data_IF_515531641275
#
_entry.id   IF_515531641275
#
_cell.length_a   1.000
_cell.length_b   1.000
_cell.length_c   1.000
_cell.angle_alpha   90.00
_cell.angle_beta   90.00
_cell.angle_gamma   90.00
#
_symmetry.space_group_name_H-M   'P 1'
#
loop_
_entity.id
_entity.type
_entity.pdbx_description
1 polymer ?
#
# COMPACT_ATOMS: atom_id res chain seq x y z
N UNK A 1 13.14 -10.15 12.76
CA UNK A 1 12.79 -10.01 13.81
C UNK A 1 13.10 -8.99 14.61
N UNK A 2 14.58 -9.09 15.40
CA UNK A 2 14.76 -8.13 15.54
C UNK A 2 14.54 -6.20 15.54
N UNK A 3 14.53 -6.31 13.84
CA UNK A 3 14.08 -5.02 13.29
C UNK A 3 12.57 -4.60 13.58
N UNK A 4 11.59 -5.44 13.89
CA UNK A 4 10.26 -5.23 14.18
C UNK A 4 10.21 -4.76 15.97
N UNK A 5 11.05 -5.84 16.64
CA UNK A 5 10.98 -5.21 18.05
C UNK A 5 11.62 -3.95 18.42
N UNK A 6 12.78 -3.22 17.51
CA UNK A 6 13.41 -2.31 17.66
C UNK A 6 12.65 -1.10 17.19
N UNK A 7 11.81 -1.23 15.96
CA UNK A 7 10.90 -0.55 15.29
C UNK A 7 9.21 -0.08 16.48
N UNK A 8 9.18 -1.53 17.53
CA UNK A 8 7.74 -1.14 18.05
C UNK A 8 7.57 0.09 18.89
N UNK A 9 8.96 0.10 19.30
CA UNK A 9 9.16 1.40 20.66
C UNK A 9 9.09 2.84 19.98
N UNK A 10 9.03 2.71 18.57
CA UNK A 10 8.87 3.72 17.52
C UNK A 10 7.96 4.26 16.78
N UNK A 11 7.08 3.48 16.92
CA UNK A 11 5.52 3.68 16.25
C UNK A 11 5.13 4.63 16.45
N UNK A 12 4.91 5.75 15.93
CA UNK A 12 4.22 7.19 15.75
C UNK A 12 2.83 6.93 16.15
N UNK A 13 1.93 6.43 17.51
CA UNK A 13 0.83 6.13 17.97
C UNK A 13 0.22 7.99 18.10
N UNK A 14 -0.71 8.04 17.58
CA UNK A 14 -1.81 9.35 17.98
C UNK A 14 -1.04 9.97 17.18
N UNK A 15 -0.59 10.16 16.18
CA UNK A 15 0.10 11.24 15.20
C UNK A 15 -1.39 11.74 14.09
N UNK A 16 -1.86 13.32 14.34
CA UNK A 16 -2.93 13.24 13.52
C UNK A 16 -2.62 12.53 11.92
N UNK A 17 -4.12 12.95 11.26
CA UNK A 17 -4.01 11.85 10.00
C UNK A 17 -3.06 12.91 8.96
N UNK A 18 -2.99 14.45 9.27
CA UNK A 18 -2.09 15.39 8.68
C UNK A 18 -0.97 15.22 8.72
N UNK A 19 -0.33 14.59 9.50
CA UNK A 19 0.86 14.14 9.08
C UNK A 19 1.27 13.50 8.37
N UNK A 20 0.71 12.17 8.42
CA UNK A 20 0.56 10.94 7.08
C UNK A 20 0.30 11.61 5.78
N UNK A 21 -0.40 12.49 5.73
CA UNK A 21 -1.19 13.09 4.38
C UNK A 21 -0.03 14.02 3.78
N UNK A 22 0.72 15.04 4.43
CA UNK A 22 1.40 15.42 4.09
C UNK A 22 3.33 14.91 3.60
N UNK A 23 3.46 13.77 4.17
CA UNK A 23 4.74 12.97 4.23
C UNK A 23 4.20 12.49 2.86
N UNK A 24 3.78 11.57 2.93
CA UNK A 24 2.99 11.36 1.60
C UNK A 24 2.70 11.74 0.14
N UNK A 25 2.44 13.06 0.62
CA UNK A 25 2.16 14.02 -0.75
C UNK A 25 3.66 14.55 -1.01
N UNK A 26 4.77 15.25 0.19
CA UNK A 26 5.82 15.71 0.00
C UNK A 26 6.49 14.88 -0.73
N UNK A 27 6.33 13.56 -0.23
CA UNK A 27 7.48 12.10 -0.83
C UNK A 27 6.80 11.97 -2.62
N UNK A 28 6.26 11.86 -2.72
CA UNK A 28 5.23 11.59 -4.28
C UNK A 28 5.71 13.49 -4.64
N UNK A 29 5.30 14.24 -4.24
CA UNK A 29 5.88 15.46 -4.76
C UNK A 29 6.86 15.58 -5.84
N UNK A 30 8.04 15.79 -4.40
CA UNK A 30 9.71 15.32 -4.29
C UNK A 30 10.08 14.24 -5.75
N UNK A 31 8.82 13.24 -5.56
CA UNK A 31 9.47 12.09 -6.46
C UNK A 31 9.28 12.89 -8.30
N UNK A 32 8.04 13.10 -8.36
CA UNK A 32 7.71 13.56 -9.40
C UNK A 32 8.31 14.88 -10.06
N UNK A 33 8.60 15.63 -9.06
CA UNK A 33 9.79 16.86 -9.64
C UNK A 33 10.61 16.12 -9.72
N UNK A 34 11.74 15.32 -9.25
CA UNK A 34 12.67 14.38 -9.50
C UNK A 34 12.74 13.58 -10.81
N UNK A 35 11.62 12.73 -11.47
CA UNK A 35 11.52 12.24 -12.55
C UNK A 35 11.14 13.78 -13.83
N UNK A 36 10.20 14.35 -13.77
CA UNK A 36 10.12 15.32 -14.49
C UNK A 36 11.51 16.01 -14.82
N UNK A 37 12.55 16.45 -13.78
CA UNK A 37 13.74 17.04 -13.80
C UNK A 37 14.79 16.20 -14.61
N UNK A 38 14.68 15.06 -14.37
CA UNK A 38 15.53 13.92 -15.12
C UNK A 38 15.05 13.69 -16.69
N UNK A 39 13.53 13.94 -16.77
CA UNK A 39 13.21 13.80 -18.43
C UNK A 39 13.55 14.85 -18.97
N UNK A 40 13.76 16.53 -18.49
CA UNK A 40 14.06 17.50 -19.03
C UNK A 40 15.16 17.56 -19.42
N UNK A 41 16.23 16.41 -18.64
CA UNK A 41 18.00 16.64 -18.64
C UNK A 41 17.82 15.25 -19.92
N UNK A 42 17.15 14.50 -20.46
CA UNK A 42 17.37 13.40 -21.32
C UNK A 42 17.24 11.89 -20.81
N UNK A 43 16.92 11.87 -19.68
CA UNK A 43 16.88 10.55 -18.65
C UNK A 43 15.24 9.82 -18.34
N UNK A 44 14.97 9.42 -19.90
CA UNK A 44 13.93 8.43 -18.98
C UNK A 44 14.14 7.64 -17.82
N UNK A 45 13.65 7.51 -16.60
CA UNK A 45 13.40 6.80 -16.17
C UNK A 45 12.69 5.42 -15.94
N UNK A 46 11.73 4.81 -17.27
CA UNK A 46 11.13 4.08 -17.88
C UNK A 46 11.99 3.50 -18.88
N UNK A 47 13.17 4.15 -19.23
CA UNK A 47 13.58 3.69 -20.43
C UNK A 47 14.58 1.85 -20.27
N UNK A 48 14.63 1.43 -19.34
CA UNK A 48 14.91 0.19 -18.88
C UNK A 48 14.04 -0.78 -19.27
N UNK A 49 12.30 -0.18 -18.79
CA UNK A 49 11.54 -1.01 -18.94
C UNK A 49 10.97 -0.79 -20.90
N UNK A 50 10.82 0.35 -21.16
CA UNK A 50 10.40 -0.03 -22.60
C UNK A 50 11.64 -0.72 -23.40
N UNK A 51 12.89 -1.11 -23.12
CA UNK A 51 13.69 -1.55 -23.75
C UNK A 51 13.60 -3.46 -23.51
N UNK A 52 13.05 -3.48 -21.92
CA UNK A 52 12.61 -4.73 -21.58
C UNK A 52 11.60 -5.31 -22.80
N UNK A 53 10.80 -4.54 -22.90
CA UNK A 53 9.14 -4.84 -24.12
C UNK A 53 9.51 -5.04 -25.18
N UNK A 54 11.06 -4.49 -25.44
CA UNK A 54 11.62 -4.80 -26.85
C UNK A 54 12.08 -5.84 -27.59
N UNK A 55 12.93 -6.37 -26.45
CA UNK A 55 13.78 -7.45 -26.31
C UNK A 55 13.57 -8.74 -25.53
N UNK A 56 12.48 -8.78 -24.74
CA UNK A 56 12.24 -9.89 -23.74
C UNK A 56 11.36 -10.73 -24.41
N UNK A 57 11.45 -12.07 -24.85
CA UNK A 57 10.72 -13.14 -25.34
C UNK A 57 9.46 -13.10 -24.82
N UNK A 58 8.87 -12.79 -23.49
CA UNK A 58 8.27 -12.87 -22.95
C UNK A 58 7.63 -11.59 -22.38
N UNK A 59 7.04 -10.39 -22.90
CA UNK A 59 6.59 -8.91 -22.96
C UNK A 59 5.65 -9.14 -21.67
N UNK A 60 5.05 -10.44 -21.33
CA UNK A 60 3.91 -10.06 -20.41
C UNK A 60 4.82 -10.13 -18.97
N UNK A 61 5.78 -10.71 -18.52
CA UNK A 61 6.49 -10.91 -17.11
C UNK A 61 6.92 -9.97 -16.73
N UNK A 62 6.84 -8.52 -18.44
CA UNK A 62 7.57 -6.87 -17.63
C UNK A 62 6.55 -6.31 -17.04
N UNK A 63 6.57 -6.29 -15.53
CA UNK A 63 5.11 -5.64 -15.09
C UNK A 63 5.92 -4.19 -14.78
N UNK A 64 4.92 -3.45 -14.90
CA UNK A 64 5.16 -2.22 -14.32
C UNK A 64 5.29 -1.38 -13.19
N UNK A 65 4.83 -2.61 -12.07
CA UNK A 65 4.56 -2.46 -10.60
C UNK A 65 6.35 -2.06 -9.83
N UNK A 66 6.92 -3.05 -10.66
CA UNK A 66 8.69 -2.69 -10.44
C UNK A 66 9.19 -1.56 -10.53
N UNK A 67 8.57 -0.54 -11.31
CA UNK A 67 9.59 0.46 -11.52
C UNK A 67 9.91 1.11 -10.29
N UNK A 68 10.92 1.84 -10.37
CA UNK A 68 11.34 2.69 -9.28
C UNK A 68 10.05 3.71 -8.86
N UNK A 69 9.25 4.64 -9.59
CA UNK A 69 7.94 5.05 -9.54
C UNK A 69 7.02 4.53 -8.80
N UNK A 70 6.82 3.44 -9.19
CA UNK A 70 5.77 2.24 -8.89
C UNK A 70 5.80 2.28 -7.56
N UNK A 71 6.93 2.10 -7.27
CA UNK A 71 7.50 1.71 -5.77
C UNK A 71 7.62 2.45 -4.58
N UNK A 72 7.98 4.25 -4.73
CA UNK A 72 7.27 5.02 -4.28
C UNK A 72 5.96 5.39 -4.39
N UNK A 73 5.59 5.11 -5.37
CA UNK A 73 3.67 5.37 -5.21
C UNK A 73 3.47 4.42 -4.51
N UNK A 74 3.41 3.18 -4.23
CA UNK A 74 2.93 2.29 -3.10
C UNK A 74 3.04 2.35 -1.99
N UNK A 75 4.47 2.68 -1.81
CA UNK A 75 4.87 3.82 -0.12
C UNK A 75 4.14 4.55 0.21
N UNK A 76 4.23 5.35 -0.34
CA UNK A 76 3.26 6.69 -0.47
C UNK A 76 1.79 6.52 -0.38
N UNK A 77 1.12 5.95 -0.88
CA UNK A 77 0.09 5.04 -0.68
C UNK A 77 0.02 4.35 1.01
N UNK A 78 0.46 3.34 0.92
CA UNK A 78 0.22 2.64 2.34
C UNK A 78 0.50 3.80 3.51
N UNK A 79 1.55 4.59 3.24
CA UNK A 79 1.47 5.36 4.53
C UNK A 79 -0.12 6.61 4.86
N UNK A 80 -0.31 6.65 3.99
CA UNK A 80 -1.78 7.53 3.63
C UNK A 80 -3.14 6.83 4.11
N UNK A 81 -2.91 5.34 3.32
CA UNK A 81 -3.87 4.24 4.00
C UNK A 81 -3.21 3.59 6.07
N UNK A 82 -2.05 3.99 6.25
CA UNK A 82 -1.95 3.68 7.24
C UNK A 82 -2.59 4.85 8.07
N UNK A 83 -2.30 6.26 8.22
CA UNK A 83 -3.02 7.53 8.49
C UNK A 83 -4.40 7.20 8.15
N UNK A 84 -4.44 6.83 7.45
CA UNK A 84 -6.49 6.74 7.79
C UNK A 84 -7.07 5.70 9.00
N UNK A 85 -6.22 4.49 8.69
CA UNK A 85 -6.60 3.46 9.38
C UNK A 85 -6.41 3.57 10.89
N UNK A 86 -5.22 4.28 11.20
CA UNK A 86 -5.35 4.79 12.50
C UNK A 86 -6.42 5.67 12.89
N UNK A 87 -6.68 6.45 11.84
CA UNK A 87 -7.69 7.62 12.11
C UNK A 87 -9.27 6.74 12.43
N UNK A 88 -9.52 6.19 11.36
CA UNK A 88 -11.00 5.08 11.85
C UNK A 88 -10.88 4.33 12.86
N UNK A 89 -9.29 3.99 13.51
CA UNK A 89 -9.07 3.05 14.65
C UNK A 89 -8.54 2.95 14.99
N UNK A 90 -7.84 3.97 16.09
CA UNK A 90 -6.64 4.27 16.52
C UNK A 90 -5.58 3.17 17.74
N UNK A 91 -6.77 2.41 17.61
CA UNK A 91 -5.95 1.22 19.12
C UNK A 91 -6.18 -0.18 18.28
N UNK A 92 -6.73 -0.31 17.06
CA UNK A 92 -6.76 -1.53 16.65
C UNK A 92 -7.97 -2.02 17.03
N UNK A 93 -8.30 -3.83 16.33
CA UNK A 93 -9.51 -4.60 16.94
C UNK A 93 -8.82 -5.00 18.43
N UNK A 94 -8.72 -5.53 19.58
CA UNK A 94 -9.14 -6.28 21.04
C UNK A 94 -9.76 -7.83 20.80
N UNK A 95 -8.87 -8.42 19.34
CA UNK A 95 -8.94 -10.20 19.45
C UNK A 95 -7.83 -10.81 20.26
N UNK A 96 -8.87 -11.89 20.43
CA UNK A 96 -7.92 -12.79 21.16
C UNK A 96 -7.19 -14.24 20.01
N UNK A 97 -6.15 -14.82 20.36
CA UNK A 97 -5.60 -15.27 20.22
C UNK A 97 -6.02 -16.30 18.43
N UNK A 98 -7.04 -16.76 18.44
CA UNK A 98 -7.86 -17.78 17.74
C UNK A 98 -8.40 -17.09 16.43
N UNK A 99 -9.60 -15.85 16.83
CA UNK A 99 -9.70 -14.67 15.81
C UNK A 99 -8.53 -13.41 15.37
N UNK A 100 -7.41 -13.42 16.38
CA UNK A 100 -6.42 -12.98 15.34
C UNK A 100 -5.72 -13.58 14.24
N UNK A 101 -5.48 -15.01 14.46
CA UNK A 101 -5.18 -15.85 13.39
C UNK A 101 -6.14 -15.95 12.33
N UNK A 102 -7.42 -15.91 12.55
CA UNK A 102 -8.37 -15.87 11.62
C UNK A 102 -8.51 -14.54 10.65
N UNK A 103 -7.94 -13.45 11.52
CA UNK A 103 -8.41 -12.11 10.43
C UNK A 103 -6.63 -11.98 9.67
N UNK A 104 -5.83 -12.62 10.31
CA UNK A 104 -4.57 -12.34 9.62
C UNK A 104 -5.07 -13.63 8.16
N UNK A 105 -5.48 -14.89 8.61
CA UNK A 105 -5.70 -15.62 7.16
C UNK A 105 -6.54 -14.78 6.11
N UNK A 106 -7.26 -14.11 6.61
CA UNK A 106 -8.64 -13.31 5.77
C UNK A 106 -7.84 -11.91 4.93
N UNK A 107 -6.84 -11.33 6.04
CA UNK A 107 -6.06 -10.63 5.53
C UNK A 107 -5.15 -10.65 3.97
N UNK A 108 -4.72 -11.86 4.58
CA UNK A 108 -3.30 -12.82 3.81
C UNK A 108 -4.08 -12.72 2.06
N UNK A 109 -5.88 -13.20 2.32
CA UNK A 109 -6.20 -13.73 1.30
C UNK A 109 -6.68 -12.42 0.57
N UNK A 110 -7.67 -11.57 0.82
CA UNK A 110 -7.54 -10.75 0.38
C UNK A 110 -6.91 -9.45 -0.43
N UNK A 111 -5.51 -9.48 0.29
CA UNK A 111 -4.35 -9.15 -0.14
C UNK A 111 -3.92 -9.57 -1.55
N UNK A 112 -3.56 -10.78 -1.59
CA UNK A 112 -3.77 -11.42 -2.62
C UNK A 112 -4.21 -11.30 -3.87
N UNK A 113 -5.90 -11.39 -3.64
CA UNK A 113 -7.09 -10.77 -4.75
C UNK A 113 -6.42 -9.17 -5.04
N UNK A 114 -6.27 -8.27 -4.09
CA UNK A 114 -6.06 -7.28 -4.41
C UNK A 114 -4.48 -6.80 -5.13
N UNK A 115 -3.79 -7.66 -4.87
CA UNK A 115 -2.36 -7.50 -5.77
C UNK A 115 -2.59 -8.27 -7.45
N UNK A 116 -3.52 -9.14 -7.28
CA UNK A 116 -3.92 -10.12 -8.71
C UNK A 116 -5.12 -8.77 -9.60
N UNK A 117 -5.64 -7.65 -9.01
CA UNK A 117 -6.13 -6.94 -9.76
C UNK A 117 -5.51 -6.09 -10.51
N UNK A 118 -5.97 -6.35 -12.08
CA UNK A 118 -5.17 -5.73 -13.46
C UNK A 118 -5.19 -4.11 -13.38
N UNK A 119 -4.86 -3.15 -13.60
CA UNK A 119 -4.59 -1.88 -13.21
C UNK A 119 -4.53 -1.74 -15.20
N UNK A 120 -5.10 -0.59 -15.53
CA UNK A 120 -4.88 -0.53 -16.65
C UNK A 120 -3.62 0.44 -16.88
N UNK A 121 -2.99 -0.13 -18.08
CA UNK A 121 -1.20 0.35 -18.36
C UNK A 121 -1.16 1.55 -18.37
N UNK A 122 -1.76 1.91 -19.62
CA UNK A 122 -2.82 3.44 -20.50
C UNK A 122 -3.62 4.08 -19.93
N UNK A 123 -4.07 5.13 -20.24
CA UNK A 123 -2.52 6.14 -19.50
C UNK A 123 -2.02 6.08 -18.42
N UNK A 124 -0.37 6.50 -18.55
CA UNK A 124 0.52 6.16 -17.30
C UNK A 124 -0.44 6.87 -16.40
N UNK A 125 -0.57 7.82 -15.74
CA UNK A 125 -1.33 8.74 -15.14
C UNK A 125 -2.42 8.23 -14.46
N UNK A 126 -3.30 7.24 -15.27
CA UNK A 126 -4.40 6.87 -14.85
C UNK A 126 -3.91 5.50 -13.98
N UNK A 127 -2.73 4.58 -14.55
CA UNK A 127 -2.34 3.35 -13.61
C UNK A 127 -1.56 3.92 -12.77
N UNK A 128 -0.67 4.98 -12.64
CA UNK A 128 -0.32 5.61 -10.81
C UNK A 128 -1.87 5.83 -9.92
N UNK A 129 -2.60 6.88 -10.77
CA UNK A 129 -3.59 7.16 -9.48
C UNK A 129 -4.32 5.85 -8.71
N UNK A 130 -4.48 4.79 -10.02
CA UNK A 130 -5.31 3.96 -9.45
C UNK A 130 -4.58 2.84 -8.50
N UNK A 131 -3.03 2.66 -8.85
CA UNK A 131 -1.72 1.92 -8.21
C UNK A 131 -2.17 2.66 -6.61
N UNK A 132 -1.76 3.98 -6.88
CA UNK A 132 -1.63 4.42 -5.07
C UNK A 132 -3.16 4.68 -4.76
N UNK A 133 -4.44 4.12 -5.28
CA UNK A 133 -5.78 4.41 -4.30
C UNK A 133 -5.63 2.76 -4.01
N UNK A 134 -5.27 1.72 -4.75
CA UNK A 134 -4.85 0.25 -4.55
C UNK A 134 -4.34 0.25 -3.11
N UNK A 135 -3.21 0.75 -3.17
CA UNK A 135 -2.37 0.91 -1.71
C UNK A 135 -2.34 2.07 -0.72
N UNK A 136 -3.75 2.80 -1.19
CA UNK A 136 -4.42 3.39 0.35
C UNK A 136 -5.49 2.10 0.97
N UNK A 137 -6.10 1.66 0.06
CA UNK A 137 -6.91 0.86 0.42
C UNK A 137 -6.32 -0.63 1.15
N UNK A 138 -5.20 -1.04 0.89
CA UNK A 138 -4.31 -2.05 1.35
C UNK A 138 -4.17 -2.03 3.13
N UNK A 139 -3.81 -0.96 3.89
CA UNK A 139 -4.07 -0.91 4.95
C UNK A 139 -5.32 -1.21 5.75
N UNK A 140 -6.86 -0.16 5.07
CA UNK A 140 -7.69 -0.31 5.64
C UNK A 140 -8.32 -1.60 5.44
N UNK A 141 -8.06 -2.50 4.43
CA UNK A 141 -8.55 -3.77 4.35
C UNK A 141 -8.01 -4.73 5.64
N UNK A 142 -6.68 -4.52 5.81
CA UNK A 142 -5.88 -5.34 6.97
C UNK A 142 -5.72 -4.72 8.55
N UNK A 143 -6.25 -3.54 8.62
CA UNK A 143 -6.54 -2.97 10.10
C UNK A 143 -7.77 -3.09 10.71
N UNK A 144 -8.13 -2.26 9.60
CA UNK A 144 -9.68 -1.92 9.50
C UNK A 144 -11.06 -2.89 9.30
N UNK A 145 -11.37 -3.11 8.04
CA UNK A 145 -12.21 -3.80 7.58
C UNK A 145 -12.27 -5.25 8.02
N UNK A 146 -11.07 -6.01 7.92
CA UNK A 146 -10.48 -7.75 7.92
C UNK A 146 -10.91 -7.87 9.62
N UNK A 147 -10.21 -6.90 10.22
CA UNK A 147 -9.96 -7.40 12.03
C UNK A 147 -11.49 -6.89 12.51
N UNK A 148 -12.14 -5.77 12.23
CA UNK A 148 -13.28 -5.53 12.48
C UNK A 148 -14.75 -6.42 12.32
N UNK A 149 -14.74 -6.97 10.87
CA UNK A 149 -15.50 -8.06 10.78
C UNK A 149 -15.20 -9.10 11.60
N UNK A 150 -14.26 -9.61 11.42
CA UNK A 150 -13.80 -11.03 12.38
C UNK A 150 -14.06 -10.58 13.77
N UNK A 151 -14.21 -9.42 14.18
CA UNK A 151 -14.80 -9.40 15.40
C UNK A 151 -15.82 -8.50 15.95
N UNK A 152 -16.65 -8.50 14.87
CA UNK A 152 -18.06 -9.02 14.66
C UNK A 152 -18.88 -10.48 15.53
N UNK A 153 -18.28 -10.88 14.28
CA UNK A 153 -18.72 -12.29 14.09
C UNK A 153 -18.31 -13.04 15.61
N UNK A 154 -17.44 -12.70 15.53
CA UNK A 154 -16.87 -13.57 17.57
C UNK A 154 -17.57 -12.49 18.58
N UNK A 155 -17.40 -11.74 18.39
CA UNK A 155 -18.49 -11.07 19.69
C UNK A 155 -20.14 -11.60 19.74
N UNK A 156 -20.89 -11.72 18.80
CA UNK A 156 -22.09 -12.75 18.45
C UNK A 156 -22.00 -13.64 18.88
N UNK A 157 -20.89 -14.33 18.46
CA UNK A 157 -21.37 -16.02 19.04
C UNK A 157 -20.46 -16.23 20.61
N UNK A 158 -20.20 -15.04 21.51
CA UNK A 158 -19.84 -14.44 23.24
C UNK A 158 -21.08 -14.87 23.41
N UNK A 159 -21.94 -13.96 22.99
CA UNK A 159 -23.89 -13.66 23.74
C UNK A 159 -24.83 -14.69 23.53
N UNK A 160 -24.75 -15.78 22.59
CA UNK A 160 -25.00 -16.80 22.35
C UNK A 160 -24.77 -17.93 22.85
#
# INVERSE_FOLDING_TARGET
FILGIVLSGRVPEGRPLLFYFSFSFSLLLSALLVNVGLHQIGIDLSWSIALAKKWCSHTEWIRMDTAPFSSLTRDCGALLGLGLAEYWKPSGWSLPWAPRALSLAFSSMGLYHVNRLPLPVKPQGLFYSLFFIKFVLVPQIVIVFVPGFVHLFTSKKKKD
#
